data_IF_543145855961
#
_entry.id   IF_543145855961
#
_cell.length_a   1.000
_cell.length_b   1.000
_cell.length_c   1.000
_cell.angle_alpha   90.00
_cell.angle_beta   90.00
_cell.angle_gamma   90.00
#
_symmetry.space_group_name_H-M   'P 1'
#
loop_
_entity.id
_entity.type
_entity.pdbx_description
1 polymer ?
#
# COMPACT_ATOMS: atom_id res chain seq x y z
N UNK A 1 -19.67 -5.25 22.31
CA UNK A 1 -18.50 -4.54 21.57
C UNK A 1 -17.81 -5.60 21.56
N UNK A 2 -16.83 -5.78 20.21
CA UNK A 2 -15.83 -6.64 19.68
C UNK A 2 -14.75 -6.04 19.70
N UNK A 3 -13.68 -7.17 20.20
CA UNK A 3 -12.09 -6.48 19.81
C UNK A 3 -11.82 -7.54 18.52
N UNK A 4 -10.98 -6.76 17.22
CA UNK A 4 -10.57 -7.19 16.21
C UNK A 4 -8.82 -6.70 15.98
N UNK A 5 -8.22 -7.16 15.48
CA UNK A 5 -7.08 -7.23 15.24
C UNK A 5 -6.92 -7.54 13.60
N UNK A 6 -6.01 -6.64 13.20
CA UNK A 6 -5.49 -6.17 12.39
C UNK A 6 -4.64 -6.55 11.89
N UNK A 7 -3.73 -7.24 10.86
CA UNK A 7 -2.70 -7.83 11.23
C UNK A 7 -1.94 -7.39 9.60
N UNK A 8 -0.73 -6.87 9.39
CA UNK A 8 0.51 -6.81 8.06
C UNK A 8 1.82 -7.82 8.62
N UNK A 9 1.86 -8.66 7.96
CA UNK A 9 2.66 -9.86 7.80
C UNK A 9 3.56 -9.77 7.02
N UNK A 10 4.94 -9.26 7.43
CA UNK A 10 6.04 -9.11 6.21
C UNK A 10 7.05 -10.54 6.59
N UNK A 11 8.14 -10.12 5.37
CA UNK A 11 9.14 -11.69 5.72
C UNK A 11 10.04 -11.41 6.93
N UNK A 12 10.34 -10.25 7.60
CA UNK A 12 10.54 -10.13 8.81
C UNK A 12 10.22 -9.25 9.95
N UNK A 13 9.03 -8.78 9.71
CA UNK A 13 8.27 -8.03 10.42
C UNK A 13 6.56 -8.82 10.72
N UNK A 14 6.12 -8.07 12.06
CA UNK A 14 4.75 -8.34 11.87
C UNK A 14 4.31 -6.60 12.53
N UNK A 15 3.36 -6.08 11.68
CA UNK A 15 2.42 -4.86 12.16
C UNK A 15 1.22 -4.89 12.60
N UNK A 16 0.85 -4.50 13.75
CA UNK A 16 -0.60 -4.67 13.95
C UNK A 16 -1.17 -3.77 14.91
N UNK A 17 -2.87 -3.70 15.14
CA UNK A 17 -3.49 -2.75 15.21
C UNK A 17 -4.89 -3.65 15.87
N UNK A 18 -4.82 -3.11 17.38
CA UNK A 18 -6.28 -3.84 17.91
C UNK A 18 -7.28 -2.63 18.09
N UNK A 19 -8.27 -3.21 17.18
CA UNK A 19 -9.45 -1.66 17.25
C UNK A 19 -10.86 -2.49 18.38
N UNK A 20 -11.47 -1.63 18.92
CA UNK A 20 -12.68 -1.61 19.64
C UNK A 20 -13.99 -1.50 18.57
N UNK A 21 -14.49 -2.43 18.11
CA UNK A 21 -15.76 -2.27 17.07
C UNK A 21 -16.95 -2.32 18.03
N UNK A 22 -18.09 -1.63 17.08
CA UNK A 22 -17.92 -0.75 16.04
C UNK A 22 -17.75 0.62 16.09
N UNK A 23 -16.99 0.72 17.25
CA UNK A 23 -16.58 2.27 17.77
C UNK A 23 -15.06 2.64 17.17
N UNK A 24 -15.03 1.77 16.51
CA UNK A 24 -13.61 2.18 15.29
C UNK A 24 -12.10 2.71 16.12
N UNK A 25 -12.40 2.32 17.46
CA UNK A 25 -11.17 3.13 18.26
C UNK A 25 -9.74 1.83 18.58
N UNK A 26 -8.76 2.53 18.31
CA UNK A 26 -7.39 1.76 18.30
C UNK A 26 -6.98 1.38 20.15
N UNK A 27 -7.15 0.65 20.42
CA UNK A 27 -7.12 0.11 21.68
C UNK A 27 -5.54 -0.26 21.99
N UNK A 28 -4.58 -0.50 20.77
CA UNK A 28 -3.01 -0.76 20.88
C UNK A 28 -2.55 -0.91 19.53
N UNK A 29 -1.54 -0.91 19.24
CA UNK A 29 -0.79 -1.04 17.83
C UNK A 29 1.05 -1.71 18.23
N UNK A 30 1.26 -2.21 17.66
CA UNK A 30 2.20 -2.66 17.75
C UNK A 30 3.32 -3.03 16.27
N UNK A 31 4.48 -3.13 16.46
CA UNK A 31 5.37 -3.54 15.82
C UNK A 31 6.23 -4.62 16.01
N UNK A 32 6.30 -5.73 15.69
CA UNK A 32 7.46 -6.45 15.45
C UNK A 32 8.43 -6.72 14.43
N UNK A 33 10.21 -6.17 14.68
CA UNK A 33 10.65 -6.40 13.65
C UNK A 33 12.05 -7.17 14.00
N UNK A 34 12.87 -7.36 12.48
CA UNK A 34 14.10 -8.34 12.52
C UNK A 34 13.63 -9.82 12.92
N UNK A 35 12.27 -10.45 13.04
CA UNK A 35 11.72 -11.57 13.05
C UNK A 35 12.85 -12.64 11.91
N UNK A 36 12.88 -13.96 12.51
CA UNK A 36 13.99 -14.77 12.32
C UNK A 36 15.57 -14.12 12.42
N UNK A 37 16.24 -13.35 12.45
CA UNK A 37 16.99 -12.79 13.17
C UNK A 37 17.48 -12.90 14.67
N UNK A 38 18.85 -12.22 15.01
CA UNK A 38 18.92 -11.99 16.19
C UNK A 38 18.67 -10.21 17.05
N UNK A 39 18.28 -10.53 17.87
CA UNK A 39 17.72 -8.74 18.58
C UNK A 39 16.47 -8.12 17.54
N UNK A 40 15.92 -9.25 17.63
CA UNK A 40 14.25 -8.56 17.27
C UNK A 40 13.83 -7.43 18.54
N UNK A 41 13.43 -6.57 17.62
CA UNK A 41 12.09 -5.70 18.71
C UNK A 41 11.05 -5.34 18.51
N UNK A 42 10.08 -5.51 19.55
CA UNK A 42 9.19 -5.38 19.70
C UNK A 42 8.22 -4.50 20.33
N UNK A 43 7.52 -3.65 19.90
CA UNK A 43 7.05 -2.31 20.04
C UNK A 43 5.66 -2.13 20.25
N UNK A 44 5.11 -1.89 21.64
CA UNK A 44 3.68 -1.87 21.46
C UNK A 44 3.41 -0.41 22.35
N UNK A 45 1.92 -0.05 21.65
CA UNK A 45 1.90 1.27 22.10
C UNK A 45 0.04 1.77 22.46
N UNK A 46 -0.32 1.73 23.36
CA UNK A 46 -1.93 2.03 24.35
C UNK A 46 -1.74 2.74 25.18
N UNK A 47 -2.46 3.65 25.29
CA UNK A 47 -3.10 4.57 26.40
C UNK A 47 -1.79 5.88 26.55
N UNK A 48 -0.99 6.55 25.61
CA UNK A 48 -0.36 7.27 25.52
C UNK A 48 0.88 6.66 25.80
N UNK A 49 1.09 5.21 25.84
CA UNK A 49 2.64 4.70 25.85
C UNK A 49 2.81 3.56 25.10
N UNK A 50 4.54 3.96 25.34
CA UNK A 50 5.31 3.15 24.64
C UNK A 50 6.11 2.14 24.96
N UNK A 51 6.11 0.79 25.00
CA UNK A 51 6.85 -0.18 25.62
C UNK A 51 7.48 -0.69 24.73
N UNK A 52 8.98 -1.05 24.77
CA UNK A 52 10.13 -1.81 24.08
C UNK A 52 10.63 -3.06 24.45
N UNK A 53 10.86 -4.09 23.65
CA UNK A 53 11.94 -5.16 24.28
C UNK A 53 12.29 -5.42 23.49
N UNK A 54 13.38 -5.90 23.32
CA UNK A 54 14.84 -6.83 22.41
C UNK A 54 14.71 -7.99 23.02
N UNK A 55 14.49 -8.96 21.69
CA UNK A 55 14.62 -10.77 22.50
C UNK A 55 14.67 -10.92 20.81
N UNK A 56 15.17 -12.29 21.14
CA UNK A 56 14.95 -13.22 19.47
C UNK A 56 13.51 -14.05 19.45
N UNK A 57 13.22 -13.72 17.92
CA UNK A 57 11.84 -14.14 17.67
C UNK A 57 12.11 -15.04 16.50
N UNK A 58 12.21 -16.50 16.75
CA UNK A 58 12.82 -17.51 15.63
C UNK A 58 12.04 -17.24 14.63
N UNK A 59 10.30 -17.07 14.26
CA UNK A 59 9.33 -17.13 13.23
C UNK A 59 7.88 -16.00 13.74
N UNK A 60 7.19 -16.26 12.91
CA UNK A 60 6.24 -15.13 13.03
C UNK A 60 4.94 -15.90 14.30
N UNK A 61 5.53 -17.55 14.33
CA UNK A 61 3.82 -18.54 15.74
C UNK A 61 4.62 -17.37 16.66
N UNK A 62 6.16 -17.42 17.24
CA UNK A 62 6.41 -16.53 18.45
C UNK A 62 5.82 -15.08 18.25
N UNK A 63 6.26 -14.63 17.20
CA UNK A 63 5.87 -13.34 17.18
C UNK A 63 4.30 -12.62 17.46
N UNK A 64 3.36 -13.52 17.05
CA UNK A 64 2.33 -13.32 17.50
C UNK A 64 1.45 -14.13 18.57
N UNK A 65 2.39 -14.92 19.08
CA UNK A 65 2.50 -15.37 20.71
C UNK A 65 2.75 -14.13 21.83
N UNK A 66 4.04 -13.50 21.13
CA UNK A 66 4.84 -12.40 22.22
C UNK A 66 3.52 -11.38 21.88
N UNK A 67 2.93 -10.88 20.68
CA UNK A 67 1.98 -9.90 20.42
C UNK A 67 0.36 -10.06 21.31
N UNK A 68 -0.05 -11.68 21.58
CA UNK A 68 -0.95 -11.89 22.26
C UNK A 68 -0.58 -11.96 23.67
N UNK A 69 0.72 -12.47 24.34
CA UNK A 69 1.44 -12.27 25.59
C UNK A 69 1.04 -10.80 26.08
N UNK A 70 1.51 -10.21 25.00
CA UNK A 70 1.83 -8.63 25.51
C UNK A 70 0.22 -7.84 25.58
N UNK A 71 -0.44 -8.33 25.04
CA UNK A 71 -1.95 -8.10 25.17
C UNK A 71 -2.49 -8.00 26.77
N UNK A 72 -2.07 -9.10 27.32
CA UNK A 72 -2.56 -9.69 28.52
C UNK A 72 -1.49 -8.97 29.92
N UNK A 73 -0.06 -8.99 29.25
CA UNK A 73 1.09 -8.61 30.39
C UNK A 73 -0.01 -6.64 30.40
N UNK A 74 -0.23 -6.37 29.60
CA UNK A 74 -0.13 -4.76 29.77
C UNK A 74 -2.19 -4.35 29.88
N UNK A 75 -2.63 -5.54 30.30
CA UNK A 75 -4.14 -5.43 30.64
C UNK A 75 -5.20 -4.19 29.55
N UNK A 76 -4.46 -4.50 28.26
CA UNK A 76 -5.59 -4.73 26.87
C UNK A 76 -6.44 -5.22 26.92
N UNK A 77 -6.56 -6.52 27.17
CA UNK A 77 -7.35 -7.75 27.36
C UNK A 77 -6.99 -8.66 28.40
N UNK A 78 -8.25 -9.24 28.84
CA UNK A 78 -8.00 -10.08 30.04
C UNK A 78 -7.44 -11.93 29.72
N UNK A 79 -8.39 -12.03 28.83
CA UNK A 79 -8.41 -12.89 28.19
C UNK A 79 -7.88 -13.18 26.44
N UNK A 80 -7.32 -14.44 25.95
CA UNK A 80 -7.37 -13.83 24.36
C UNK A 80 -9.01 -14.37 23.68
N UNK A 81 -10.38 -14.61 24.53
CA UNK A 81 -12.02 -15.24 24.04
C UNK A 81 -11.93 -13.69 23.75
N UNK A 82 -11.73 -12.46 24.34
CA UNK A 82 -11.85 -10.71 23.72
C UNK A 82 -11.53 -10.78 22.29
N UNK A 83 -11.09 -11.13 22.05
CA UNK A 83 -10.57 -11.25 20.45
C UNK A 83 -11.52 -11.66 19.80
N UNK A 84 -12.21 -11.31 18.88
CA UNK A 84 -13.66 -11.75 17.99
C UNK A 84 -13.52 -12.06 16.57
N UNK A 85 -12.09 -11.44 16.47
CA UNK A 85 -11.78 -11.18 14.74
C UNK A 85 -10.46 -11.19 14.68
N UNK A 86 -9.64 -11.68 13.72
CA UNK A 86 -8.57 -11.86 13.08
C UNK A 86 -8.51 -11.01 11.63
N UNK A 87 -8.25 -9.84 10.79
CA UNK A 87 -8.03 -9.57 9.22
C UNK A 87 -6.08 -9.59 9.45
N UNK A 88 -6.20 -9.98 7.86
CA UNK A 88 -4.77 -10.44 7.60
C UNK A 88 -4.82 -9.80 6.09
N UNK A 89 -3.93 -8.95 6.37
CA UNK A 89 -3.50 -8.61 4.66
C UNK A 89 -2.72 -9.29 3.85
N UNK A 90 -2.81 -9.17 2.59
CA UNK A 90 -2.49 -10.45 1.67
C UNK A 90 -2.25 -9.47 0.34
N UNK A 91 -0.89 -9.46 -0.03
CA UNK A 91 -0.77 -8.70 -1.40
C UNK A 91 -1.24 -9.16 -2.37
N UNK A 92 -1.08 -10.88 -2.50
CA UNK A 92 -1.97 -11.06 -3.75
C UNK A 92 -2.97 -11.90 -3.44
N UNK A 93 -4.14 -11.53 -4.38
CA UNK A 93 -5.46 -12.15 -4.23
C UNK A 93 -5.79 -12.76 -5.67
N UNK A 94 -4.74 -12.53 -6.87
CA UNK A 94 -4.84 -13.07 -8.49
C UNK A 94 -6.21 -13.20 -8.56
N UNK A 95 -6.33 -14.06 -9.74
CA UNK A 95 -8.16 -13.83 -9.95
C UNK A 95 -9.40 -14.60 -9.33
N UNK A 96 -8.50 -14.91 -8.42
CA UNK A 96 -9.48 -16.19 -7.31
C UNK A 96 -9.78 -15.05 -6.07
N UNK A 97 -9.60 -14.53 -5.42
CA UNK A 97 -9.85 -13.64 -4.44
C UNK A 97 -10.72 -12.44 -4.96
N UNK A 98 -11.53 -11.82 -4.98
CA UNK A 98 -12.60 -10.21 -5.92
C UNK A 98 -12.87 -9.88 -4.68
N UNK A 99 -12.81 -10.49 -3.41
CA UNK A 99 -12.73 -9.44 -2.24
C UNK A 99 -12.12 -10.34 -0.98
N UNK A 100 -12.48 -9.64 0.11
CA UNK A 100 -12.32 -10.25 1.47
C UNK A 100 -13.14 -11.06 1.65
N UNK A 101 -12.08 -12.46 1.95
CA UNK A 101 -12.73 -13.44 2.26
C UNK A 101 -12.25 -14.41 3.93
N UNK A 102 -13.29 -15.06 4.66
CA UNK A 102 -13.01 -16.20 5.72
C UNK A 102 -11.91 -17.34 5.17
N UNK A 103 -10.75 -17.16 6.30
CA UNK A 103 -9.61 -18.37 6.05
C UNK A 103 -10.06 -19.58 6.33
N UNK A 104 -11.57 -20.68 5.52
CA UNK A 104 -11.76 -21.44 5.63
C UNK A 104 -11.40 -22.54 4.60
N UNK A 105 -11.95 -23.91 4.52
CA UNK A 105 -11.43 -24.77 3.32
C UNK A 105 -9.80 -24.04 2.67
N UNK A 106 -9.71 -24.26 1.56
CA UNK A 106 -8.41 -24.20 0.63
C UNK A 106 -8.07 -22.56 0.87
N UNK A 107 -8.54 -21.58 1.12
CA UNK A 107 -8.49 -20.58 1.11
C UNK A 107 -6.65 -20.11 1.08
N UNK A 108 -6.83 -21.03 2.51
CA UNK A 108 -4.60 -20.75 3.00
C UNK A 108 -3.70 -21.26 2.17
N UNK A 109 -4.12 -22.46 1.51
CA UNK A 109 -3.46 -23.14 0.16
C UNK A 109 -3.35 -22.28 -1.05
N UNK A 110 -4.67 -21.62 -1.42
CA UNK A 110 -4.84 -20.70 -2.41
C UNK A 110 -3.79 -19.75 -2.62
N UNK A 111 -3.51 -18.92 -1.39
CA UNK A 111 -2.81 -17.56 -0.93
C UNK A 111 -1.52 -18.31 -1.29
N UNK A 112 -1.11 -19.24 -0.73
CA UNK A 112 0.47 -19.98 -0.74
C UNK A 112 0.89 -20.22 -2.32
N UNK A 113 -0.42 -20.78 -2.71
CA UNK A 113 -0.40 -21.01 -4.51
C UNK A 113 0.33 -19.68 -5.63
N UNK A 114 -0.85 -18.19 -4.68
CA UNK A 114 -0.48 -17.40 -5.33
C UNK A 114 0.99 -16.41 -5.07
N UNK A 115 1.94 -17.36 -4.26
CA UNK A 115 3.32 -17.20 -3.54
C UNK A 115 3.94 -16.47 -5.14
N UNK A 116 3.28 -17.66 -6.04
CA UNK A 116 4.22 -17.30 -7.42
C UNK A 116 3.86 -15.70 -8.23
N UNK A 117 2.79 -15.78 -8.08
CA UNK A 117 2.74 -13.44 -8.33
C UNK A 117 3.23 -12.60 -7.15
N UNK A 118 3.55 -12.74 -5.98
CA UNK A 118 4.12 -12.05 -4.87
C UNK A 118 5.11 -13.12 -4.11
N UNK A 119 6.25 -13.51 -4.91
CA UNK A 119 7.12 -14.38 -3.65
C UNK A 119 7.66 -13.45 -2.36
N UNK A 120 7.65 -12.42 -2.47
CA UNK A 120 8.39 -11.43 -1.02
C UNK A 120 7.36 -10.94 -0.02
N UNK A 121 5.89 -11.54 -0.32
CA UNK A 121 5.02 -11.34 0.20
C UNK A 121 3.80 -12.39 0.78
N UNK A 122 3.24 -13.11 -0.15
CA UNK A 122 2.38 -14.20 -0.01
C UNK A 122 2.71 -14.87 0.92
N UNK A 123 4.41 -15.64 0.95
CA UNK A 123 4.70 -16.66 1.83
C UNK A 123 4.87 -16.23 3.55
N UNK A 124 5.06 -14.80 3.49
CA UNK A 124 5.27 -14.63 4.63
C UNK A 124 3.52 -14.18 5.15
N UNK A 125 2.97 -13.63 4.33
CA UNK A 125 1.35 -13.15 4.87
C UNK A 125 0.69 -14.69 5.05
N UNK A 126 0.86 -16.04 4.37
CA UNK A 126 0.15 -16.96 4.97
C UNK A 126 1.00 -17.89 6.32
N UNK A 127 2.44 -17.26 6.65
CA UNK A 127 2.77 -17.85 7.61
C UNK A 127 2.58 -17.35 8.79
N UNK A 128 1.84 -15.07 8.70
CA UNK A 128 0.77 -15.21 9.98
C UNK A 128 -0.36 -15.65 10.25
N UNK A 129 -1.30 -16.03 8.74
CA UNK A 129 -2.50 -16.46 9.21
C UNK A 129 -2.38 -18.09 9.86
N UNK A 130 -1.46 -18.82 9.72
CA UNK A 130 -1.11 -19.84 9.84
C UNK A 130 -0.66 -20.03 11.66
N UNK A 131 0.10 -18.86 11.77
CA UNK A 131 0.46 -18.57 13.43
C UNK A 131 -1.26 -18.30 14.03
N UNK A 132 -2.07 -17.62 13.81
CA UNK A 132 -3.56 -16.85 14.07
C UNK A 132 -4.13 -18.48 14.54
N UNK A 133 -4.05 -18.96 13.32
CA UNK A 133 -5.23 -20.66 13.51
C UNK A 133 -4.10 -21.11 14.49
N UNK A 134 -3.09 -21.25 14.58
CA UNK A 134 -2.41 -22.43 15.32
C UNK A 134 -2.83 -21.64 16.72
N UNK A 135 -2.70 -20.53 17.48
CA UNK A 135 -2.88 -20.14 18.52
C UNK A 135 -4.35 -19.72 19.20
N UNK A 136 -5.63 -19.65 18.35
CA UNK A 136 -6.55 -19.29 18.09
C UNK A 136 -7.43 -20.01 17.22
N UNK A 137 -7.25 -21.27 17.63
CA UNK A 137 -7.95 -21.84 16.35
C UNK A 137 -9.27 -21.67 16.20
N UNK A 138 -10.42 -21.04 16.95
CA UNK A 138 -12.19 -21.16 16.70
C UNK A 138 -12.20 -19.64 16.22
N UNK A 139 -11.15 -18.43 15.86
CA UNK A 139 -11.11 -17.06 15.81
C UNK A 139 -11.82 -17.03 14.36
N UNK A 140 -12.26 -16.33 14.11
CA UNK A 140 -12.83 -15.57 12.83
C UNK A 140 -11.67 -15.04 11.98
N UNK A 141 -10.80 -16.17 11.23
CA UNK A 141 -9.87 -15.29 10.46
C UNK A 141 -10.11 -14.55 9.13
N UNK A 142 -10.11 -13.46 8.40
CA UNK A 142 -10.37 -12.84 7.10
C UNK A 142 -9.28 -12.57 6.57
N UNK A 143 -9.17 -12.72 5.11
CA UNK A 143 -7.83 -12.44 4.51
C UNK A 143 -8.27 -11.33 3.60
N UNK A 144 -7.79 -10.34 3.76
CA UNK A 144 -7.94 -8.72 2.85
C UNK A 144 -7.02 -8.89 1.73
N UNK A 145 -7.36 -8.69 1.28
CA UNK A 145 -6.23 -8.62 -0.62
C UNK A 145 -5.99 -7.24 -0.88
N UNK A 146 -4.73 -6.53 -1.00
CA UNK A 146 -4.46 -5.30 -2.01
C UNK A 146 -5.20 -5.43 -2.93
N UNK A 147 -5.16 -6.58 -3.64
CA UNK A 147 -5.48 -6.57 -5.43
C UNK A 147 -7.15 -6.48 -5.56
N UNK A 148 -7.72 -6.43 -4.19
CA UNK A 148 -9.60 -7.22 -4.19
C UNK A 148 -9.91 -6.12 -5.32
N UNK A 149 -9.91 -4.33 -4.84
CA UNK A 149 -10.50 -3.25 -5.22
C UNK A 149 -9.85 -3.27 -6.77
N UNK A 150 -9.06 -3.60 -7.57
CA UNK A 150 -9.13 -3.42 -8.94
C UNK A 150 -9.12 -4.62 -9.69
N UNK A 151 -9.98 -5.59 -8.58
CA UNK A 151 -10.60 -6.81 -9.71
C UNK A 151 -11.62 -6.16 -10.40
N UNK A 152 -12.58 -4.64 -10.51
CA UNK A 152 -13.61 -4.44 -11.06
C UNK A 152 -12.89 -3.63 -12.43
N UNK A 153 -11.47 -3.58 -12.45
CA UNK A 153 -10.98 -2.92 -13.84
C UNK A 153 -11.23 -4.12 -15.52
N UNK A 154 -11.82 -3.17 -16.53
CA UNK A 154 -11.77 -3.63 -17.63
C UNK A 154 -10.98 -4.50 -18.22
N UNK A 155 -11.16 -5.20 -19.09
CA UNK A 155 -10.07 -6.24 -19.73
C UNK A 155 -9.17 -5.58 -20.14
N UNK A 156 -9.81 -4.27 -21.35
CA UNK A 156 -8.76 -3.41 -21.83
C UNK A 156 -7.91 -2.74 -20.80
N UNK A 157 -8.26 -2.52 -19.45
CA UNK A 157 -7.44 -2.24 -18.94
C UNK A 157 -6.07 -3.08 -17.85
N UNK A 158 -6.66 -4.28 -17.91
CA UNK A 158 -5.80 -5.00 -17.01
C UNK A 158 -5.13 -5.81 -18.17
N UNK A 159 -5.15 -6.39 -19.42
CA UNK A 159 -4.53 -7.01 -20.11
C UNK A 159 -3.39 -6.13 -21.03
N UNK A 160 -2.02 -7.30 -20.99
CA UNK A 160 -0.89 -6.47 -21.50
C UNK A 160 -1.30 -6.66 -22.93
N UNK A 161 -0.07 -5.99 -23.86
CA UNK A 161 -0.34 -6.59 -25.23
C UNK A 161 0.35 -7.47 -25.69
N UNK A 162 0.80 -8.29 -25.33
CA UNK A 162 1.49 -9.69 -25.01
C UNK A 162 0.55 -10.98 -25.85
N UNK A 163 0.79 -11.64 -26.42
CA UNK A 163 0.14 -12.93 -27.13
C UNK A 163 -0.34 -13.48 -25.97
N UNK A 164 -2.20 -13.58 -26.24
CA UNK A 164 -2.93 -14.23 -25.53
C UNK A 164 -2.32 -15.47 -24.44
N UNK A 165 -1.71 -16.43 -25.14
CA UNK A 165 -1.66 -17.54 -24.07
C UNK A 165 -1.16 -16.61 -23.08
N UNK A 166 -0.15 -16.26 -22.69
CA UNK A 166 0.46 -15.14 -21.66
C UNK A 166 -0.32 -14.97 -20.51
N UNK A 167 -1.47 -14.16 -20.94
CA UNK A 167 -2.81 -14.11 -20.03
C UNK A 167 -3.22 -15.76 -20.21
N UNK A 168 -3.80 -16.54 -20.50
CA UNK A 168 -4.69 -17.38 -20.66
C UNK A 168 -4.10 -18.62 -19.85
N UNK A 169 -2.61 -18.84 -20.01
CA UNK A 169 -1.75 -20.22 -19.64
C UNK A 169 -1.32 -19.18 -18.19
N UNK A 170 -0.18 -18.46 -18.36
CA UNK A 170 0.32 -18.16 -17.16
C UNK A 170 -0.33 -16.85 -16.27
N UNK A 171 -1.00 -16.70 -17.02
CA UNK A 171 -2.53 -15.11 -15.71
C UNK A 171 -1.72 -13.68 -16.03
N UNK A 172 -0.66 -13.76 -16.83
CA UNK A 172 -0.24 -12.30 -17.00
C UNK A 172 -1.02 -11.08 -17.26
N UNK A 173 -1.61 -10.57 -16.42
CA UNK A 173 -2.14 -9.28 -16.29
C UNK A 173 -1.96 -8.36 -15.11
N UNK A 174 -2.27 -6.65 -15.21
CA UNK A 174 -1.88 -6.26 -14.17
C UNK A 174 -2.98 -6.27 -13.03
N UNK A 175 -2.83 -6.18 -11.99
CA UNK A 175 -3.43 -6.38 -10.70
C UNK A 175 -3.39 -5.57 -9.66
N UNK A 176 -2.51 -5.07 -9.85
CA UNK A 176 -2.50 -3.48 -8.97
C UNK A 176 -1.88 -3.93 -7.68
N UNK A 177 -2.05 -2.78 -6.55
CA UNK A 177 -1.88 -3.35 -5.37
C UNK A 177 -2.17 -1.35 -4.61
N UNK A 178 -2.12 -1.79 -3.02
CA UNK A 178 -2.54 -0.86 -2.43
C UNK A 178 -3.99 -0.71 -2.55
N UNK A 179 -4.70 -1.46 -2.54
CA UNK A 179 -6.18 -1.66 -3.09
C UNK A 179 -7.08 -1.20 -1.69
N UNK A 180 -6.71 -1.57 -0.93
CA UNK A 180 -7.39 -0.86 0.67
C UNK A 180 -7.24 0.19 1.02
N UNK A 181 -6.01 1.04 0.64
CA UNK A 181 -5.83 2.46 0.67
C UNK A 181 -6.54 3.05 -0.14
N UNK A 182 -6.27 2.70 -1.44
CA UNK A 182 -7.00 3.13 -2.72
C UNK A 182 -9.02 3.74 -2.43
N UNK A 183 -9.18 2.39 -1.54
CA UNK A 183 -10.82 1.90 -1.99
C UNK A 183 -11.01 3.18 -0.35
N UNK A 184 -10.56 3.03 1.00
CA UNK A 184 -10.34 3.80 2.16
C UNK A 184 -10.68 5.44 1.67
N UNK A 185 -9.57 6.01 1.30
CA UNK A 185 -9.53 7.55 0.85
C UNK A 185 -10.73 7.89 -0.37
N UNK A 186 -11.44 6.70 -1.33
CA UNK A 186 -11.93 7.30 -2.43
C UNK A 186 -13.31 7.32 -1.47
N UNK A 187 -13.31 6.55 -0.75
CA UNK A 187 -14.90 6.68 0.52
C UNK A 187 -14.51 7.65 1.52
N UNK A 188 -13.58 8.30 1.70
CA UNK A 188 -13.43 9.43 2.89
C UNK A 188 -13.52 10.45 2.23
N UNK A 189 -13.09 11.02 1.10
CA UNK A 189 -13.13 11.79 -0.60
C UNK A 189 -14.66 11.89 -0.33
N UNK A 190 -15.33 10.77 -0.20
CA UNK A 190 -16.76 11.11 -0.98
C UNK A 190 -17.86 11.79 0.64
N UNK A 191 -17.13 11.12 1.70
CA UNK A 191 -17.76 11.93 2.66
C UNK A 191 -16.95 13.75 3.26
N UNK A 192 -16.05 13.68 2.73
CA UNK A 192 -15.38 15.68 2.43
C UNK A 192 -16.35 15.92 1.55
N UNK A 193 -16.51 15.30 0.27
CA UNK A 193 -16.65 16.16 -1.01
C UNK A 193 -18.08 16.65 -0.66
N UNK A 194 -18.77 15.75 0.42
CA UNK A 194 -20.30 15.61 0.60
C UNK A 194 -21.65 15.62 -0.79
N UNK A 195 -20.82 14.11 -1.22
CA UNK A 195 -21.08 13.86 -2.47
C UNK A 195 -21.30 12.19 -2.62
N UNK A 196 -22.25 11.57 -2.83
CA UNK A 196 -22.55 10.06 -3.25
C UNK A 196 -21.56 9.20 -4.22
N UNK A 197 -20.53 8.16 -3.49
CA UNK A 197 -19.35 7.76 -3.96
C UNK A 197 -19.43 7.58 -5.55
N UNK A 198 -20.84 6.90 -6.03
CA UNK A 198 -20.94 6.63 -6.96
C UNK A 198 -21.07 7.46 -8.88
N UNK A 199 -21.34 8.54 -7.64
CA UNK A 199 -20.96 9.88 -8.30
C UNK A 199 -19.76 10.51 -8.72
N UNK A 200 -19.00 10.44 -8.28
CA UNK A 200 -17.68 10.64 -8.28
C UNK A 200 -16.97 9.78 -9.08
N UNK A 201 -15.72 10.34 -9.79
CA UNK A 201 -14.42 10.36 -10.53
C UNK A 201 -13.00 10.57 -10.03
N UNK A 202 -12.43 10.19 -9.10
CA UNK A 202 -11.34 10.28 -8.40
C UNK A 202 -10.29 9.65 -8.39
N UNK A 203 -9.39 10.75 -8.73
CA UNK A 203 -7.53 10.03 -9.08
C UNK A 203 -7.13 9.84 -7.58
N UNK A 204 -7.08 8.44 -6.85
CA UNK A 204 -6.40 8.61 -5.68
C UNK A 204 -4.46 8.26 -5.88
N UNK A 205 -3.62 8.54 -4.97
CA UNK A 205 -2.59 8.96 -5.18
C UNK A 205 -1.92 8.13 -4.16
N UNK A 206 -1.73 6.93 -3.82
CA UNK A 206 -1.24 6.34 -2.46
C UNK A 206 0.67 6.11 -2.75
N UNK A 207 1.63 7.47 -2.21
CA UNK A 207 2.73 7.91 -2.32
C UNK A 207 3.04 7.71 -1.23
N UNK A 208 4.12 6.21 -1.16
CA UNK A 208 4.90 6.33 0.00
C UNK A 208 6.36 6.03 -0.39
N UNK A 209 6.74 5.12 0.23
CA UNK A 209 8.01 4.34 -0.60
C UNK A 209 7.55 3.18 -1.61
N UNK A 210 6.73 2.92 -1.44
CA UNK A 210 6.07 2.21 -2.61
C UNK A 210 5.03 3.37 -2.97
N UNK A 211 4.37 3.56 -4.60
CA UNK A 211 3.47 4.29 -4.81
C UNK A 211 2.97 4.06 -6.09
N UNK A 212 1.12 3.89 -5.79
CA UNK A 212 0.29 4.14 -6.83
C UNK A 212 -0.01 4.70 -6.96
N UNK A 213 -0.82 5.03 -8.42
CA UNK A 213 -1.87 5.92 -8.47
C UNK A 213 -3.00 5.12 -9.06
N UNK A 214 -4.57 5.98 -8.88
CA UNK A 214 -5.70 4.70 -8.95
C UNK A 214 -6.57 5.57 -9.59
N UNK A 215 -7.39 5.34 -11.02
CA UNK A 215 -8.52 5.78 -11.29
C UNK A 215 -9.56 4.94 -10.98
N UNK A 216 -10.26 6.14 -10.09
CA UNK A 216 -11.77 5.40 -9.21
C UNK A 216 -12.87 6.06 -9.87
N UNK A 217 -13.49 5.35 -10.40
CA UNK A 217 -15.47 5.93 -10.78
C UNK A 217 -16.10 5.32 -10.48
N UNK A 218 -17.34 5.71 -9.88
CA UNK A 218 -18.37 4.84 -8.96
C UNK A 218 -18.05 4.41 -7.64
N UNK A 219 -17.05 4.79 -7.31
CA UNK A 219 -16.41 3.92 -5.83
C UNK A 219 -15.43 2.85 -6.58
N UNK A 220 -15.41 1.85 -7.94
CA UNK A 220 -14.77 1.20 -8.83
C UNK A 220 -13.33 1.50 -9.09
N UNK A 221 -12.22 0.48 -9.35
CA UNK A 221 -11.27 0.57 -9.74
C UNK A 221 -11.31 0.53 -11.01
N UNK A 222 -10.85 1.16 -12.20
CA UNK A 222 -10.99 1.31 -13.54
C UNK A 222 -9.73 1.30 -14.09
N UNK A 223 -8.95 1.61 -13.49
CA UNK A 223 -7.21 1.25 -13.92
C UNK A 223 -6.31 1.86 -12.33
N UNK A 224 -4.92 0.95 -12.80
CA UNK A 224 -4.29 1.25 -11.30
C UNK A 224 -2.59 1.68 -12.25
N UNK A 225 -1.60 2.19 -11.31
CA UNK A 225 -0.62 2.22 -12.20
C UNK A 225 0.23 1.02 -11.86
N UNK A 226 0.35 0.45 -10.51
CA UNK A 226 1.08 -0.60 -10.40
C UNK A 226 0.28 -1.79 -11.37
N UNK A 227 1.14 -3.20 -11.83
CA UNK A 227 0.86 -3.93 -13.16
C UNK A 227 1.09 -5.17 -12.79
N UNK A 228 1.50 -5.75 -13.30
CA UNK A 228 1.46 -7.55 -13.18
C UNK A 228 2.05 -7.83 -11.77
N UNK A 229 3.21 -7.36 -11.34
CA UNK A 229 3.85 -6.94 -9.52
C UNK A 229 3.63 -4.93 -9.41
N UNK A 230 4.08 -4.78 -8.01
CA UNK A 230 4.11 -3.77 -7.62
C UNK A 230 5.51 -2.81 -8.23
N UNK A 231 6.02 -3.33 -8.96
CA UNK A 231 7.13 -3.10 -9.66
C UNK A 231 6.80 -1.61 -10.53
N UNK A 232 5.96 -1.79 -11.38
CA UNK A 232 5.64 -1.36 -12.55
C UNK A 232 4.77 0.51 -12.10
N UNK A 233 4.67 1.10 -12.55
CA UNK A 233 3.81 2.19 -12.71
C UNK A 233 4.89 3.31 -12.58
N UNK A 234 4.27 4.56 -11.53
CA UNK A 234 5.03 5.79 -11.08
C UNK A 234 6.71 5.16 -10.23
N UNK A 235 7.57 6.08 -11.19
CA UNK A 235 9.15 6.37 -9.64
C UNK A 235 8.69 5.90 -8.47
N UNK A 236 9.58 4.92 -7.50
CA UNK A 236 9.30 4.65 -5.88
C UNK A 236 10.51 5.00 -5.43
N UNK A 237 10.41 5.19 -4.29
CA UNK A 237 11.49 5.10 -3.45
C UNK A 237 12.72 4.27 -4.01
N UNK A 238 12.67 3.11 -4.12
CA UNK A 238 13.59 1.93 -4.23
C UNK A 238 13.66 1.41 -6.27
N UNK A 239 12.31 1.47 -5.91
CA UNK A 239 11.56 0.94 -7.93
C UNK A 239 11.79 1.61 -8.66
N UNK A 240 12.20 1.27 -9.86
CA UNK A 240 12.32 1.59 -11.02
C UNK A 240 11.00 2.46 -11.73
N UNK A 241 9.28 2.02 -11.37
CA UNK A 241 8.32 2.21 -12.16
C UNK A 241 8.24 2.21 -13.89
N UNK A 242 7.70 1.76 -14.17
CA UNK A 242 7.38 1.73 -15.98
C UNK A 242 9.19 2.03 -16.62
N UNK A 243 9.44 1.32 -17.24
CA UNK A 243 10.87 0.86 -18.00
C UNK A 243 10.43 0.46 -19.60
N UNK A 244 11.62 0.95 -20.49
CA UNK A 244 11.49 0.02 -21.64
C UNK A 244 11.87 -0.80 -21.47
N UNK A 245 10.84 -2.53 -21.48
CA UNK A 245 11.56 -3.58 -21.40
C UNK A 245 12.40 -3.69 -22.09
N UNK A 246 12.66 -3.12 -23.24
CA UNK A 246 14.28 -3.71 -24.12
C UNK A 246 15.57 -3.37 -23.69
N UNK A 247 15.54 -2.50 -22.22
CA UNK A 247 16.82 -2.12 -21.18
C UNK A 247 17.19 -3.41 -20.72
N UNK A 248 16.24 -4.54 -20.58
CA UNK A 248 17.00 -5.54 -19.71
C UNK A 248 17.75 -6.50 -20.65
N UNK A 249 17.40 -6.99 -22.01
CA UNK A 249 18.32 -7.90 -22.80
C UNK A 249 19.10 -6.59 -23.09
N UNK A 250 19.06 -5.56 -22.82
CA UNK A 250 20.43 -4.75 -23.55
C UNK A 250 21.61 -4.74 -23.18
N UNK A 251 21.09 -4.61 -21.02
CA UNK A 251 22.23 -4.58 -20.03
C UNK A 251 22.60 -6.13 -19.95
N UNK A 252 21.92 -6.99 -19.91
CA UNK A 252 22.36 -8.62 -19.67
C UNK A 252 23.42 -8.83 -21.09
N UNK A 253 23.69 -8.04 -22.14
CA UNK A 253 24.96 -7.60 -22.93
C UNK A 253 26.45 -7.04 -22.58
N UNK A 254 25.74 -6.29 -22.02
CA UNK A 254 26.93 -4.97 -21.04
C UNK A 254 27.30 -5.18 -20.07
N UNK A 255 26.74 -5.58 -19.32
CA UNK A 255 26.81 -5.78 -17.44
C UNK A 255 26.94 -7.17 -17.37
N UNK A 256 27.37 -7.54 -16.00
CA UNK A 256 27.59 -8.63 -15.35
C UNK A 256 26.63 -8.52 -14.16
N UNK A 257 25.79 -7.58 -14.00
CA UNK A 257 24.84 -7.06 -13.28
C UNK A 257 23.30 -7.37 -13.44
N UNK A 258 23.30 -7.46 -14.73
CA UNK A 258 22.03 -8.10 -15.45
C UNK A 258 21.99 -9.63 -15.96
N UNK A 259 23.06 -10.36 -15.08
CA UNK A 259 23.38 -11.96 -15.62
C UNK A 259 22.16 -12.86 -15.33
N UNK A 260 21.55 -12.75 -14.41
CA UNK A 260 20.38 -13.54 -13.39
C UNK A 260 19.31 -12.66 -13.34
N UNK A 261 17.92 -13.74 -13.34
CA UNK A 261 16.72 -12.53 -13.12
C UNK A 261 16.98 -12.31 -11.69
N UNK A 262 17.66 -13.09 -10.62
CA UNK A 262 17.53 -12.51 -9.39
C UNK A 262 18.31 -11.46 -9.41
N UNK A 263 19.25 -10.86 -9.62
CA UNK A 263 19.99 -9.74 -10.03
C UNK A 263 19.20 -8.44 -10.53
N UNK A 264 18.54 -8.86 -11.71
CA UNK A 264 17.92 -7.87 -12.64
C UNK A 264 16.09 -7.67 -11.76
N UNK A 265 15.97 -8.99 -10.38
CA UNK A 265 15.10 -8.26 -9.86
C UNK A 265 15.08 -7.48 -8.80
N UNK A 266 16.45 -7.78 -8.18
CA UNK A 266 17.06 -7.01 -6.87
C UNK A 266 17.32 -5.39 -7.63
N UNK A 267 17.79 -5.28 -8.36
CA UNK A 267 18.19 -3.91 -9.07
C UNK A 267 17.09 -3.55 -9.29
N UNK A 268 16.11 -3.65 -9.81
CA UNK A 268 14.60 -3.06 -10.37
C UNK A 268 14.00 -2.39 -9.44
N UNK A 269 14.32 -3.71 -7.91
CA UNK A 269 13.10 -3.57 -7.08
C UNK A 269 14.20 -2.36 -5.60
N UNK A 270 15.13 -2.73 -5.49
CA UNK A 270 15.55 -2.55 -4.54
C UNK A 270 16.91 -1.02 -4.57
N UNK A 271 17.30 -0.88 -6.40
CA UNK A 271 18.41 0.13 -6.12
C UNK A 271 18.36 0.30 -6.95
N UNK A 272 17.18 1.06 -7.42
CA UNK A 272 16.17 1.80 -8.18
C UNK A 272 15.34 3.47 -7.62
N UNK A 273 14.69 4.09 -8.28
CA UNK A 273 14.22 4.82 -8.14
C UNK A 273 14.73 6.23 -7.53
N UNK A 274 14.31 6.63 -6.93
CA UNK A 274 14.80 7.64 -6.50
C UNK A 274 16.19 7.33 -5.75
N UNK A 275 16.79 6.62 -4.60
CA UNK A 275 17.83 5.49 -4.19
C UNK A 275 18.90 5.72 -5.80
N UNK A 276 18.05 5.24 -7.26
CA UNK A 276 19.12 4.67 -7.42
C UNK A 276 19.68 5.81 -8.77
N UNK A 277 18.62 6.92 -8.72
CA UNK A 277 19.12 8.03 -9.54
C UNK A 277 19.63 8.78 -8.08
N UNK A 278 19.64 9.43 -7.52
CA UNK A 278 19.73 10.51 -6.80
C UNK A 278 21.53 9.91 -5.86
N UNK A 279 21.39 8.35 -5.87
CA UNK A 279 22.84 8.15 -5.27
C UNK A 279 22.77 7.85 -3.87
N UNK A 280 21.62 8.76 -3.10
CA UNK A 280 21.66 9.33 -1.42
C UNK A 280 20.93 8.55 -0.97
N UNK A 281 19.49 7.97 -1.35
CA UNK A 281 18.35 7.85 -0.24
C UNK A 281 17.23 7.68 -1.23
N UNK A 282 16.32 6.60 -0.59
CA UNK A 282 15.39 6.37 -1.11
C UNK A 282 14.33 7.71 -0.19
N UNK A 283 14.56 8.05 0.86
CA UNK A 283 13.51 9.11 1.72
C UNK A 283 13.51 10.22 0.82
N UNK A 284 12.31 10.59 0.91
CA UNK A 284 12.38 11.87 0.08
C UNK A 284 12.74 13.14 0.79
N UNK A 285 12.60 13.14 1.75
CA UNK A 285 13.01 14.20 3.01
C UNK A 285 14.40 14.37 3.04
N UNK A 286 15.27 13.08 2.44
CA UNK A 286 17.15 13.30 2.17
C UNK A 286 17.16 13.47 1.09
N UNK A 287 16.39 13.18 -0.05
CA UNK A 287 16.68 13.59 -1.24
C UNK A 287 16.46 15.23 -1.27
N UNK A 288 15.36 15.97 -0.85
CA UNK A 288 14.65 17.05 -0.94
C UNK A 288 15.76 17.85 -0.25
N UNK A 289 16.28 17.77 0.81
CA UNK A 289 17.36 18.13 1.28
C UNK A 289 18.75 18.10 0.96
N UNK A 290 19.09 16.98 0.12
CA UNK A 290 19.92 16.87 -0.78
C UNK A 290 19.96 17.98 -2.19
N UNK A 291 19.05 18.42 -2.52
CA UNK A 291 18.35 19.24 -3.29
C UNK A 291 18.75 20.45 -3.22
N UNK A 292 18.22 20.79 -1.84
CA UNK A 292 18.31 22.22 -1.56
C UNK A 292 19.61 22.62 -1.42
N UNK A 293 20.76 21.67 -0.99
CA UNK A 293 22.02 21.65 -0.55
C UNK A 293 22.65 21.95 -1.86
N UNK A 294 22.04 21.67 -3.07
CA UNK A 294 22.71 21.97 -4.64
C UNK A 294 23.06 20.79 -5.24
N UNK A 295 22.57 19.55 -4.79
CA UNK A 295 23.15 18.41 -5.35
C UNK A 295 22.29 18.34 -6.91
N UNK A 296 22.89 18.11 -7.82
CA UNK A 296 22.58 17.70 -9.13
C UNK A 296 21.27 16.75 -9.42
N UNK A 297 22.12 15.21 -8.38
CA UNK A 297 21.61 14.13 -8.89
C UNK A 297 20.30 13.79 -8.42
N UNK A 298 20.14 14.68 -6.89
CA UNK A 298 19.16 14.58 -6.20
C UNK A 298 17.62 15.31 -6.63
N UNK A 299 18.51 16.35 -7.06
CA UNK A 299 17.40 17.66 -7.96
C UNK A 299 16.91 17.29 -8.97
N UNK A 300 17.55 16.22 -9.89
CA UNK A 300 17.45 15.29 -11.25
C UNK A 300 16.50 14.25 -10.83
N UNK A 301 16.49 13.15 -9.14
CA UNK A 301 15.56 12.63 -8.92
C UNK A 301 13.95 12.54 -8.72
N UNK A 302 14.16 14.40 -7.78
CA UNK A 302 13.06 14.71 -7.64
C UNK A 302 12.22 15.08 -8.66
N UNK A 303 12.31 15.84 -9.35
CA UNK A 303 11.97 16.04 -10.88
C UNK A 303 11.53 15.32 -11.62
N UNK A 304 12.07 13.61 -11.64
CA UNK A 304 11.52 12.62 -12.21
C UNK A 304 10.39 11.89 -11.49
N UNK A 305 10.67 11.47 -10.44
CA UNK A 305 9.55 11.42 -9.42
C UNK A 305 8.31 12.38 -9.60
N UNK A 306 8.49 13.81 -9.72
CA UNK A 306 6.93 14.42 -9.55
C UNK A 306 6.53 14.11 -11.34
N UNK A 307 7.45 14.41 -12.37
CA UNK A 307 7.28 14.22 -14.07
C UNK A 307 5.96 12.65 -13.69
N UNK A 308 7.06 11.62 -13.32
CA UNK A 308 5.86 10.45 -13.36
C UNK A 308 4.55 10.34 -12.87
N UNK A 309 4.51 10.82 -11.75
CA UNK A 309 3.17 11.31 -10.98
C UNK A 309 2.49 12.46 -12.07
N UNK A 310 2.68 13.28 -12.45
CA UNK A 310 1.94 13.84 -13.17
C UNK A 310 1.68 13.64 -14.31
N UNK A 311 2.18 12.70 -15.02
CA UNK A 311 2.02 11.80 -16.50
C UNK A 311 0.92 10.82 -16.20
N UNK A 312 0.67 9.76 -14.78
CA UNK A 312 -0.35 9.20 -14.82
C UNK A 312 -1.27 9.59 -14.45
N UNK A 313 -1.40 11.13 -12.98
CA UNK A 313 -2.49 11.93 -13.18
C UNK A 313 -3.51 11.91 -14.02
N UNK A 314 -1.89 12.98 -15.29
CA UNK A 314 -2.48 13.32 -17.20
C UNK A 314 -3.41 12.03 -17.57
N UNK A 315 -2.75 10.81 -17.43
CA UNK A 315 -3.54 9.66 -18.30
C UNK A 315 -4.83 9.09 -17.64
N UNK A 316 -4.91 9.49 -16.16
CA UNK A 316 -6.27 9.00 -15.66
C UNK A 316 -6.92 10.27 -16.00
N UNK A 317 -7.21 11.54 -15.97
CA UNK A 317 -7.84 12.30 -16.25
C UNK A 317 -8.43 11.44 -17.53
N UNK A 318 -7.67 11.68 -18.53
CA UNK A 318 -7.81 10.84 -20.08
C UNK A 318 -8.99 9.71 -19.94
N UNK A 319 -8.78 8.84 -19.04
CA UNK A 319 -9.29 7.30 -18.97
C UNK A 319 -10.62 7.79 -18.36
N UNK A 320 -10.88 8.82 -17.09
CA UNK A 320 -11.81 9.21 -16.22
C UNK A 320 -12.53 10.06 -17.07
N UNK A 321 -12.13 10.64 -17.87
CA UNK A 321 -12.71 11.73 -18.89
C UNK A 321 -13.16 12.76 -18.08
N UNK A 322 -11.86 13.43 -17.42
CA UNK A 322 -12.37 14.40 -16.19
C UNK A 322 -12.59 13.93 -14.80
N UNK A 323 -12.42 14.46 -13.75
CA UNK A 323 -12.29 14.40 -12.53
C UNK A 323 -12.85 15.11 -11.70
N UNK A 324 -13.29 14.53 -10.52
CA UNK A 324 -13.61 15.96 -8.95
C UNK A 324 -12.64 15.87 -8.07
N UNK A 325 -11.87 14.85 -8.04
CA UNK A 325 -10.43 15.09 -6.86
C UNK A 325 -9.25 14.18 -7.39
N UNK A 326 -7.95 14.96 -7.14
CA UNK A 326 -7.05 14.08 -6.64
C UNK A 326 -6.79 14.19 -5.20
N UNK A 327 -6.85 12.60 -4.70
CA UNK A 327 -6.42 12.39 -3.41
C UNK A 327 -5.18 12.35 -3.27
N UNK A 328 -4.29 12.87 -2.83
CA UNK A 328 -2.99 12.48 -2.11
C UNK A 328 -2.78 11.49 -0.33
N UNK A 329 -2.31 10.61 -0.13
CA UNK A 329 -2.39 9.31 0.61
C UNK A 329 -0.78 9.26 0.74
N UNK A 330 -0.76 8.87 2.03
CA UNK A 330 0.74 7.98 2.32
C UNK A 330 1.83 8.84 2.92
N UNK A 331 2.73 8.25 3.34
CA UNK A 331 3.42 9.18 4.09
C UNK A 331 3.86 10.12 3.04
N UNK A 332 4.44 9.84 2.00
CA UNK A 332 5.00 11.31 1.33
C UNK A 332 3.73 12.11 0.48
N UNK A 333 2.66 11.81 0.35
CA UNK A 333 1.58 12.25 -0.05
C UNK A 333 0.74 13.02 0.73
N UNK A 334 0.95 12.72 2.49
CA UNK A 334 0.96 13.02 3.59
C UNK A 334 1.47 14.13 4.16
N UNK A 335 2.71 13.94 3.67
CA UNK A 335 3.35 14.97 4.46
C UNK A 335 4.30 15.92 3.54
N UNK A 336 4.78 15.44 2.64
CA UNK A 336 5.72 15.87 1.52
C UNK A 336 4.82 17.32 0.43
N UNK A 337 4.75 18.76 1.09
CA UNK A 337 4.41 19.50 0.62
C UNK A 337 4.99 20.03 -0.46
N UNK A 338 6.17 19.88 -0.77
CA UNK A 338 6.78 20.32 -1.60
C UNK A 338 6.23 19.46 -3.40
N UNK A 339 6.25 18.54 -2.34
CA UNK A 339 5.95 17.38 -4.05
C UNK A 339 4.34 17.33 -4.02
N UNK A 340 3.04 17.79 -3.63
CA UNK A 340 1.91 17.86 -3.86
C UNK A 340 2.35 19.39 -4.64
N UNK A 341 2.50 20.31 -3.94
CA UNK A 341 2.59 21.98 -5.09
C UNK A 341 3.68 21.37 -6.32
N UNK A 342 4.53 20.86 -6.55
CA UNK A 342 5.28 20.63 -8.03
C UNK A 342 4.63 19.41 -8.55
N UNK A 343 3.79 18.52 -7.98
CA UNK A 343 2.82 17.93 -8.99
C UNK A 343 1.88 18.80 -9.68
N UNK A 344 1.02 19.14 -8.97
CA UNK A 344 -0.26 20.27 -8.81
C UNK A 344 0.19 21.15 -9.82
N UNK A 345 1.29 22.05 -9.53
CA UNK A 345 1.31 23.28 -10.41
C UNK A 345 1.98 22.65 -11.87
N UNK A 346 2.53 21.49 -12.20
CA UNK A 346 2.61 21.19 -13.45
C UNK A 346 1.59 21.10 -14.67
N UNK A 347 -0.10 20.47 -13.61
CA UNK A 347 -0.83 19.66 -13.94
C UNK A 347 -1.91 20.71 -13.92
N UNK A 348 -1.82 22.48 -13.61
CA UNK A 348 -2.89 23.11 -13.38
C UNK A 348 -3.94 23.50 -14.28
N UNK A 349 -3.52 23.46 -15.53
CA UNK A 349 -4.24 23.62 -17.09
C UNK A 349 -5.62 22.83 -16.74
N UNK A 350 -5.59 21.92 -15.87
CA UNK A 350 -6.94 20.72 -16.05
C UNK A 350 -7.56 21.45 -14.94
N UNK A 351 -7.71 22.83 -14.09
CA UNK A 351 -8.22 22.95 -13.18
C UNK A 351 -7.95 22.97 -11.68
N UNK A 352 -6.76 22.38 -11.27
CA UNK A 352 -6.34 22.01 -9.82
C UNK A 352 -5.42 23.19 -9.37
N UNK A 353 -5.57 23.29 -8.16
CA UNK A 353 -4.53 24.28 -7.85
C UNK A 353 -4.56 24.49 -6.34
N UNK A 354 -3.71 24.17 -5.78
CA UNK A 354 -3.20 24.31 -4.25
C UNK A 354 -2.83 25.47 -3.60
N UNK A 355 -3.61 25.83 -2.58
CA UNK A 355 -3.73 27.13 -1.26
C UNK A 355 -2.53 26.75 -0.59
N UNK A 356 -1.46 27.58 -1.00
CA UNK A 356 -0.23 27.54 -0.26
C UNK A 356 -0.43 27.46 1.24
N UNK A 357 -1.77 28.11 1.97
CA UNK A 357 -1.91 28.50 2.96
C UNK A 357 -2.24 27.03 3.77
N UNK A 358 -3.06 26.42 3.04
CA UNK A 358 -4.30 24.93 3.22
C UNK A 358 -2.59 23.98 2.88
N UNK A 359 -1.49 24.06 2.31
CA UNK A 359 -1.11 23.16 1.70
C UNK A 359 0.37 23.14 3.07
N UNK A 360 0.15 22.23 4.36
CA UNK A 360 1.16 22.64 5.12
C UNK A 360 1.56 21.29 5.88
N UNK A 361 2.42 20.76 6.23
CA UNK A 361 2.50 19.64 7.03
C UNK A 361 2.06 19.20 7.73
N UNK A 362 1.12 17.94 7.58
CA UNK A 362 0.14 16.75 8.84
C UNK A 362 -1.24 17.73 8.25
N UNK A 363 -1.55 18.09 7.23
CA UNK A 363 -2.72 18.40 6.96
C UNK A 363 -4.02 17.14 6.38
N UNK A 364 -5.28 17.52 6.67
CA UNK A 364 -6.29 16.74 6.48
C UNK A 364 -7.33 17.74 5.52
N UNK A 365 -7.48 16.68 4.85
CA UNK A 365 -8.93 17.75 4.26
C UNK A 365 -8.62 18.45 2.80
N UNK A 366 -9.42 19.23 2.02
CA UNK A 366 -9.07 20.37 1.18
C UNK A 366 -8.08 21.23 0.78
N UNK A 367 -7.01 20.86 0.09
CA UNK A 367 -5.94 21.89 0.06
C UNK A 367 -6.15 23.13 -1.28
N UNK A 368 -7.21 22.81 -2.14
CA UNK A 368 -7.29 23.84 -3.05
C UNK A 368 -7.36 25.40 -2.69
N UNK A 369 -7.04 25.95 -3.49
CA UNK A 369 -7.67 27.12 -4.23
C UNK A 369 -9.17 27.72 -4.04
N UNK A 370 -9.61 28.59 -4.02
CA UNK A 370 -11.53 28.62 -4.00
C UNK A 370 -11.52 28.43 -5.71
N UNK A 371 -10.61 28.77 -6.47
CA UNK A 371 -10.73 28.68 -7.97
C UNK A 371 -10.99 27.37 -8.24
N UNK A 372 -9.97 26.47 -7.80
CA UNK A 372 -9.55 25.13 -8.27
C UNK A 372 -11.87 24.50 -8.79
N UNK A 373 -11.24 24.15 -9.69
CA UNK A 373 -12.82 22.93 -10.58
C UNK A 373 -12.38 21.48 -10.28
N UNK A 374 -11.16 20.99 -10.39
CA UNK A 374 -10.51 20.05 -9.98
C UNK A 374 -10.05 20.32 -8.26
N UNK A 375 -11.11 19.31 -7.15
CA UNK A 375 -10.26 19.74 -6.19
C UNK A 375 -8.79 18.30 -5.71
N UNK A 376 -8.05 19.15 -4.96
CA UNK A 376 -7.37 18.62 -4.20
C UNK A 376 -7.12 18.58 -2.93
N UNK A 377 -7.02 16.98 -2.44
CA UNK A 377 -7.72 16.60 -1.14
C UNK A 377 -6.27 16.07 -0.47
N UNK A 378 -5.99 16.26 1.12
CA UNK A 378 -4.97 15.40 1.45
C UNK A 378 -5.97 14.52 2.75
N UNK A 379 -5.72 12.91 2.67
CA UNK A 379 -6.60 11.90 3.24
C UNK A 379 -5.48 11.08 3.67
N UNK A 380 -5.29 10.93 5.08
CA UNK A 380 -4.18 10.10 5.63
C UNK A 380 -4.95 8.48 5.24
N UNK A 381 -3.93 7.85 5.08
CA UNK A 381 -4.97 6.59 4.67
C UNK A 381 -4.75 5.39 5.92
N UNK A 382 -5.82 4.92 6.26
CA UNK A 382 -5.74 3.70 7.45
C UNK A 382 -6.40 2.16 6.42
N UNK A 383 -5.16 1.66 6.43
CA UNK A 383 -5.62 0.14 5.92
C UNK A 383 -5.73 -0.47 7.16
N UNK A 384 -5.36 -0.64 7.71
CA UNK A 384 -5.56 -1.31 9.42
C UNK A 384 -7.15 -1.10 9.73
N UNK A 385 -7.87 -0.07 9.39
CA UNK A 385 -9.67 -0.08 9.73
C UNK A 385 -10.28 -0.74 8.88
N UNK A 386 -9.87 -0.06 7.24
CA UNK A 386 -10.35 -1.50 6.47
C UNK A 386 -10.52 -2.65 6.65
N UNK A 387 -9.37 -3.20 7.32
CA UNK A 387 -9.00 -4.80 7.59
C UNK A 387 -9.71 -5.59 8.92
N UNK A 388 -9.88 -4.12 9.77
CA UNK A 388 -11.02 -4.40 10.97
C UNK A 388 -12.53 -4.77 10.36
N UNK A 389 -12.94 -3.35 9.63
CA UNK A 389 -14.22 -3.27 9.16
C UNK A 389 -14.92 -4.83 8.02
N UNK A 390 -13.72 -5.26 7.47
CA UNK A 390 -14.22 -6.13 6.85
C UNK A 390 -14.15 -7.85 7.78
N UNK A 391 -13.33 -7.61 8.61
CA UNK A 391 -13.69 -8.57 9.60
C UNK A 391 -15.16 -8.40 10.35
N UNK A 392 -15.12 -7.12 10.91
CA UNK A 392 -16.97 -7.20 11.27
C UNK A 392 -18.08 -7.90 10.19
N UNK A 393 -17.63 -7.62 9.00
CA UNK A 393 -18.61 -7.78 8.10
C UNK A 393 -19.07 -9.30 7.47
N UNK A 394 -17.39 -9.58 7.67
CA UNK A 394 -17.44 -10.97 7.28
C UNK A 394 -17.52 -12.58 8.55
N UNK A 395 -17.52 -11.73 9.37
CA UNK A 395 -17.63 -12.76 10.92
C UNK A 395 -18.91 -12.78 11.37
N UNK A 396 -19.69 -13.78 11.63
CA UNK A 396 -21.03 -14.70 11.52
C UNK A 396 -21.31 -14.56 13.13
#
# INVERSE_FOLDING_TARGET
MTKTIAINAGSSSLKWQLYQMPEEKVLAKGLIERIGLKDSVSTVKFDGRSEEQVLDIENHTLAVKILLDDLIRFNIIKTYDEITGVGHRVVAGGEYFKESTVVEGDVLEKIEELGLLAPLHNPANAAGIRAFKELLPDITSVAVFDTSFHTTMPEKAYRYPLPTKYYTENKVRKYGAHGTSHQYVAQEAAKLLGRPLEELKLITCHIGNGASITAVKGGQSIDTSMGFTPLGGVMMGTRTGDIDPAIIPYLMQYTEDFNKPENISRILNRESGLLGVSGKSSDMRDVIAAMEAGDHDAALAFEMYVDRIQKYIGQYLAVLNGADAIIFTAGVGENATLVREKVISGISWFGCDVDPEKNVFGVTGDISTDAATLRVLVIPTDEELVIARDVERLKK
#
